data_IF_173532863710
#
_entry.id   IF_173532863710
#
_cell.length_a   1.000
_cell.length_b   1.000
_cell.length_c   1.000
_cell.angle_alpha   90.00
_cell.angle_beta   90.00
_cell.angle_gamma   90.00
#
_symmetry.space_group_name_H-M   'P 1'
#
loop_
_entity.id
_entity.type
_entity.pdbx_description
1 polymer ?
#
# COMPACT_ATOMS: atom_id res chain seq x y z
N UNK A 1 8.42 12.68 28.92
CA UNK A 1 7.92 12.38 27.68
C UNK A 1 9.01 12.79 26.62
N UNK A 2 9.08 11.83 25.40
CA UNK A 2 10.24 12.05 24.23
C UNK A 2 9.87 13.73 23.66
N UNK A 3 10.41 14.61 23.63
CA UNK A 3 10.04 16.09 22.87
C UNK A 3 10.90 15.57 21.25
N UNK A 4 10.89 14.05 21.13
CA UNK A 4 11.28 13.77 19.62
C UNK A 4 9.79 14.39 18.52
N UNK A 5 9.98 15.31 17.53
CA UNK A 5 9.75 15.34 16.56
C UNK A 5 10.11 14.36 15.16
N UNK A 6 9.09 13.89 14.50
CA UNK A 6 9.27 13.54 13.25
C UNK A 6 8.31 13.87 11.89
N UNK A 7 8.72 14.49 11.11
CA UNK A 7 7.64 14.44 10.28
C UNK A 7 8.40 13.20 8.88
N UNK A 8 6.44 12.78 8.64
CA UNK A 8 6.44 11.84 7.45
C UNK A 8 5.45 12.09 6.21
N UNK A 9 6.39 11.89 5.23
CA UNK A 9 5.38 12.52 3.51
C UNK A 9 5.01 11.29 2.69
N UNK A 10 3.64 11.51 2.90
CA UNK A 10 2.65 10.54 2.08
C UNK A 10 2.35 9.53 3.18
N UNK A 11 1.00 9.42 3.32
CA UNK A 11 0.32 8.27 4.11
C UNK A 11 -0.10 7.60 3.38
N UNK A 12 0.50 6.91 2.47
CA UNK A 12 0.37 5.00 1.92
C UNK A 12 0.98 4.30 2.72
N UNK A 13 1.17 3.22 2.28
CA UNK A 13 1.47 2.05 3.29
C UNK A 13 2.87 2.33 4.29
N UNK A 14 3.86 2.40 3.58
CA UNK A 14 4.94 2.36 4.48
C UNK A 14 4.94 3.99 5.29
N UNK A 15 4.15 5.07 5.22
CA UNK A 15 3.95 5.93 5.92
C UNK A 15 2.98 5.85 6.99
N UNK A 16 2.05 5.14 6.93
CA UNK A 16 1.44 5.01 8.13
C UNK A 16 1.47 3.94 8.49
N UNK A 17 2.37 2.99 8.33
CA UNK A 17 3.24 2.30 9.65
C UNK A 17 3.97 2.48 10.23
N UNK A 18 4.69 3.15 9.56
CA UNK A 18 5.70 4.37 10.61
C UNK A 18 5.46 4.72 11.72
N UNK A 19 4.51 6.37 10.70
CA UNK A 19 3.47 6.84 11.55
C UNK A 19 3.10 6.52 12.97
N UNK A 20 2.52 5.45 12.55
CA UNK A 20 1.57 4.78 13.55
C UNK A 20 2.76 3.87 14.62
N UNK A 21 3.71 3.01 14.14
CA UNK A 21 4.73 2.51 14.76
C UNK A 21 5.16 4.17 15.71
N UNK A 22 5.72 4.76 15.44
CA UNK A 22 6.65 6.20 16.05
C UNK A 22 5.90 6.38 17.00
N UNK A 23 4.20 6.93 17.05
CA UNK A 23 3.34 6.98 17.54
C UNK A 23 3.39 6.00 18.77
N UNK A 24 3.37 5.19 18.50
CA UNK A 24 3.17 4.04 19.98
C UNK A 24 4.95 3.91 20.64
N UNK A 25 5.70 4.46 20.25
CA UNK A 25 6.65 4.81 21.09
C UNK A 25 7.00 6.37 21.51
N UNK A 26 5.79 6.81 21.44
CA UNK A 26 5.60 8.54 22.26
C UNK A 26 6.20 9.35 21.63
N UNK A 27 6.31 9.53 20.17
CA UNK A 27 7.34 10.32 19.10
C UNK A 27 6.03 11.37 18.73
N UNK A 28 6.13 12.45 18.90
CA UNK A 28 5.12 12.93 18.19
C UNK A 28 5.54 13.35 16.30
N UNK A 29 4.41 12.77 16.01
CA UNK A 29 4.31 12.83 14.27
C UNK A 29 3.96 13.82 13.96
N UNK A 30 4.58 14.50 12.67
CA UNK A 30 3.17 15.17 11.74
C UNK A 30 3.43 14.73 10.50
N UNK A 31 2.16 14.19 10.08
CA UNK A 31 1.92 13.81 8.97
C UNK A 31 1.54 14.04 7.89
N UNK A 32 2.14 14.16 6.54
CA UNK A 32 1.57 15.28 5.03
C UNK A 32 0.49 14.16 4.07
N UNK A 33 -0.44 14.54 3.97
CA UNK A 33 -0.80 13.76 2.62
C UNK A 33 -1.23 14.77 1.85
N UNK A 34 -1.78 14.36 0.58
CA UNK A 34 -1.74 15.31 -0.70
C UNK A 34 -3.66 15.46 -0.91
N UNK A 35 -3.70 13.99 -0.66
CA UNK A 35 -4.93 13.44 -0.82
C UNK A 35 -5.79 14.51 0.40
N UNK A 36 -7.27 14.76 0.58
CA UNK A 36 -7.72 14.90 -1.26
C UNK A 36 -7.72 16.14 -2.70
N UNK A 37 -6.73 16.84 -1.98
CA UNK A 37 -6.40 18.14 -2.43
C UNK A 37 -6.07 17.87 -4.19
N UNK A 38 -5.01 17.15 -3.54
CA UNK A 38 -4.00 16.36 -4.96
C UNK A 38 -4.27 14.80 -5.35
N UNK A 39 -4.49 14.03 -6.48
CA UNK A 39 -4.65 12.94 -6.68
C UNK A 39 -3.49 12.61 -7.61
N UNK A 40 -2.63 11.78 -7.56
CA UNK A 40 -1.44 10.80 -8.44
C UNK A 40 -2.78 10.03 -9.58
N UNK A 41 -2.30 9.81 -10.69
CA UNK A 41 -3.19 9.12 -11.63
C UNK A 41 -4.14 7.75 -11.03
N UNK A 42 -3.21 7.19 -10.20
CA UNK A 42 -3.69 5.62 -9.80
C UNK A 42 -4.46 5.79 -8.51
N UNK A 43 -4.22 6.67 -7.72
CA UNK A 43 -4.99 6.75 -6.65
C UNK A 43 -6.68 7.41 -6.76
N UNK A 44 -7.69 6.98 -6.29
CA UNK A 44 -9.25 6.92 -6.50
C UNK A 44 -9.89 7.10 -5.02
N UNK A 45 -9.08 7.55 -3.87
CA UNK A 45 -10.01 7.10 -2.57
C UNK A 45 -9.02 8.33 -1.73
N UNK A 46 -9.50 9.33 -1.04
CA UNK A 46 -9.07 10.24 0.19
C UNK A 46 -8.21 9.40 0.98
N UNK A 47 -8.80 8.07 1.31
CA UNK A 47 -8.29 7.54 2.41
C UNK A 47 -6.68 6.99 2.64
N UNK A 48 -6.50 6.69 4.05
CA UNK A 48 -4.94 6.56 3.74
C UNK A 48 -4.58 4.90 3.53
N UNK A 49 -3.51 4.34 2.86
CA UNK A 49 -2.84 3.32 2.97
C UNK A 49 -3.55 2.33 1.97
N UNK A 50 -3.87 3.46 0.61
CA UNK A 50 -5.05 3.20 -0.51
C UNK A 50 -3.76 1.70 -1.51
N UNK A 51 -4.73 0.60 -1.43
CA UNK A 51 -4.05 -0.20 -2.03
C UNK A 51 -3.90 -0.23 -3.75
N UNK A 52 -3.87 0.32 -4.44
CA UNK A 52 -3.97 0.70 -6.25
C UNK A 52 -3.57 -0.81 -7.30
N UNK A 53 -2.37 -1.36 -7.33
CA UNK A 53 -2.71 -2.48 -7.61
C UNK A 53 -3.33 -4.36 -7.64
N UNK A 54 -3.46 -4.21 -6.36
CA UNK A 54 -3.56 -5.98 -5.86
C UNK A 54 -4.32 -5.52 -4.17
N UNK A 55 -5.57 -6.07 -3.83
CA UNK A 55 -5.78 -6.08 -2.88
C UNK A 55 -5.05 -7.51 -2.15
N UNK A 56 -4.62 -8.19 -2.22
CA UNK A 56 -3.56 -9.35 -2.10
C UNK A 56 -1.81 -8.41 -1.39
N UNK A 57 -1.89 -8.79 -0.05
CA UNK A 57 -0.34 -8.59 0.07
C UNK A 57 0.21 -10.27 0.10
N UNK A 58 0.15 -10.65 -0.58
CA UNK A 58 1.00 -12.11 -1.13
C UNK A 58 1.01 -12.97 -0.19
N UNK A 59 1.89 -13.96 -0.18
CA UNK A 59 1.69 -15.52 0.78
C UNK A 59 2.12 -15.00 2.22
N UNK A 60 1.51 -16.24 2.85
CA UNK A 60 1.38 -15.90 4.60
C UNK A 60 2.70 -17.12 4.73
N UNK A 61 3.08 -17.97 3.80
CA UNK A 61 3.72 -19.12 4.28
C UNK A 61 5.18 -19.02 4.58
N UNK A 62 5.55 -19.09 6.17
CA UNK A 62 6.96 -18.82 6.59
C UNK A 62 8.01 -19.27 5.20
N UNK A 63 7.77 -20.63 4.80
CA UNK A 63 8.73 -20.93 3.65
C UNK A 63 8.57 -19.92 2.17
N UNK A 64 7.99 -19.19 2.41
CA UNK A 64 8.02 -17.65 1.27
C UNK A 64 8.72 -16.52 1.58
N UNK A 65 9.72 -16.06 0.89
CA UNK A 65 10.02 -14.80 1.66
C UNK A 65 8.89 -13.02 2.05
N UNK A 66 7.54 -13.65 1.12
CA UNK A 66 7.07 -12.56 1.52
C UNK A 66 6.00 -13.00 2.83
N UNK A 67 5.95 -14.09 3.31
CA UNK A 67 4.91 -15.17 4.54
C UNK A 67 6.15 -14.72 5.68
N UNK A 68 7.55 -14.86 5.70
CA UNK A 68 8.58 -14.32 6.50
C UNK A 68 8.48 -13.25 6.81
N UNK A 69 8.61 -12.53 5.96
CA UNK A 69 8.51 -10.70 6.28
C UNK A 69 7.36 -10.72 6.70
N UNK A 70 6.08 -11.02 6.66
CA UNK A 70 4.87 -10.50 7.37
C UNK A 70 5.25 -10.79 8.65
N UNK A 71 5.79 -11.95 9.21
CA UNK A 71 6.02 -12.59 10.31
C UNK A 71 6.80 -11.96 11.38
N UNK A 72 8.23 -11.21 10.43
CA UNK A 72 9.09 -10.29 11.13
C UNK A 72 8.35 -9.14 11.43
N UNK A 73 7.60 -8.46 10.47
CA UNK A 73 6.71 -7.50 10.65
C UNK A 73 5.73 -7.98 12.12
N UNK A 74 5.07 -8.67 12.35
CA UNK A 74 3.98 -9.32 13.38
C UNK A 74 4.80 -9.11 14.73
N UNK A 75 6.07 -9.45 14.65
CA UNK A 75 6.87 -9.57 15.61
C UNK A 75 7.18 -8.06 15.92
N UNK A 76 7.38 -7.10 14.86
CA UNK A 76 7.60 -5.72 15.40
C UNK A 76 6.56 -4.77 15.68
N UNK A 77 5.34 -5.56 16.19
CA UNK A 77 4.02 -5.09 16.03
C UNK A 77 3.69 -4.38 14.63
N UNK A 78 4.19 -4.98 14.05
CA UNK A 78 2.94 -3.70 12.52
C UNK A 78 1.28 -3.78 12.69
N UNK A 79 1.21 -2.11 12.41
CA UNK A 79 -0.14 -1.78 12.82
C UNK A 79 -0.81 -2.15 11.49
N UNK A 80 -0.34 -2.40 10.37
CA UNK A 80 -0.96 -2.72 8.87
C UNK A 80 -1.36 -4.14 8.98
N UNK A 81 -0.43 -4.53 9.33
CA UNK A 81 -0.28 -5.94 9.46
C UNK A 81 -2.07 -6.57 10.29
N UNK A 82 -2.28 -5.69 11.45
CA UNK A 82 -3.41 -6.12 12.65
C UNK A 82 -4.93 -5.27 11.23
N UNK A 83 -4.52 -4.25 10.61
CA UNK A 83 -5.58 -4.12 10.29
C UNK A 83 -5.69 -5.04 8.38
N UNK A 84 -4.53 -5.34 7.97
CA UNK A 84 -5.27 -6.22 6.90
C UNK A 84 -5.39 -7.54 7.63
N UNK A 85 -5.75 -8.25 8.82
CA UNK A 85 -6.07 -9.65 9.54
C UNK A 85 -7.71 -9.05 10.04
N UNK A 86 -7.74 -7.72 10.15
CA UNK A 86 -9.00 -7.51 10.30
C UNK A 86 -10.24 -7.46 9.28
N UNK A 87 -9.30 -7.29 7.95
CA UNK A 87 -10.04 -7.03 6.50
C UNK A 87 -10.00 -8.04 5.64
N UNK A 88 -9.35 -9.27 6.31
CA UNK A 88 -9.20 -10.46 5.62
C UNK A 88 -10.31 -10.44 4.69
N UNK A 89 -9.67 -10.95 3.77
CA UNK A 89 -10.83 -11.99 2.81
C UNK A 89 -10.52 -13.16 2.54
N UNK A 90 -11.14 -14.22 1.88
CA UNK A 90 -10.79 -15.46 0.95
C UNK A 90 -9.98 -15.08 0.05
N UNK A 91 -8.64 -16.28 0.32
CA UNK A 91 -7.45 -15.84 -1.09
C UNK A 91 -6.44 -17.33 -0.78
N UNK A 92 -6.96 -18.14 -0.19
CA UNK A 92 -6.23 -19.40 -0.14
C UNK A 92 -4.75 -19.25 0.60
N UNK A 93 -3.66 -19.39 0.43
CA UNK A 93 -2.43 -19.09 1.32
C UNK A 93 -1.91 -17.63 1.14
N UNK A 94 -2.60 -16.80 0.69
CA UNK A 94 -2.13 -15.22 0.58
C UNK A 94 -3.21 -14.42 1.46
N UNK A 95 -2.16 -13.67 2.60
CA UNK A 95 -3.40 -12.57 2.92
C UNK A 95 -3.63 -11.49 1.95
N UNK A 96 -4.77 -11.74 1.88
CA UNK A 96 -5.87 -10.55 0.63
C UNK A 96 -6.93 -9.80 1.81
N UNK A 97 -7.43 -8.53 1.15
CA UNK A 97 -8.27 -7.92 2.40
C UNK A 97 -9.05 -7.12 1.32
N UNK A 98 -10.18 -6.76 1.94
CA UNK A 98 -11.14 -5.48 1.79
C UNK A 98 -10.93 -4.52 1.23
N UNK A 99 -10.21 -3.92 0.31
CA UNK A 99 -10.13 -2.39 -0.08
C UNK A 99 -9.97 -1.34 0.45
N UNK A 100 -11.44 -1.07 0.61
CA UNK A 100 -12.36 -0.12 1.07
C UNK A 100 -12.29 -0.05 2.79
N UNK A 101 -11.95 -1.08 3.21
CA UNK A 101 -12.03 -1.65 4.63
C UNK A 101 -10.96 -1.67 5.37
N UNK A 102 -9.91 -1.92 4.75
CA UNK A 102 -8.61 -1.75 4.98
C UNK A 102 -7.84 -0.77 4.72
N UNK A 103 -7.96 0.73 3.72
CA UNK A 103 -8.22 1.75 4.02
C UNK A 103 -9.06 2.44 5.19
N UNK A 104 -10.19 2.26 5.19
CA UNK A 104 -11.01 2.78 6.32
C UNK A 104 -10.38 2.85 8.09
N UNK A 105 -9.82 1.03 7.87
CA UNK A 105 -9.46 0.62 9.26
C UNK A 105 -7.86 1.34 9.49
N UNK A 106 -6.98 1.68 8.63
CA UNK A 106 -5.47 2.59 8.94
C UNK A 106 -5.97 3.48 8.77
N UNK A 107 -6.78 4.61 8.29
CA UNK A 107 -7.08 5.69 8.65
C UNK A 107 -7.34 6.39 9.63
N UNK A 108 -8.79 5.47 10.14
CA UNK A 108 -8.90 5.90 11.50
C UNK A 108 -8.19 5.49 12.45
N UNK A 109 -7.23 4.76 12.46
CA UNK A 109 -5.76 4.50 13.36
C UNK A 109 -5.06 5.45 13.69
N UNK A 110 -4.67 6.01 12.14
CA UNK A 110 -3.87 7.06 12.37
C UNK A 110 -4.72 8.49 12.28
N UNK A 111 -5.61 8.65 12.37
CA UNK A 111 -6.36 9.81 12.87
C UNK A 111 -7.28 10.35 14.30
N UNK A 112 -7.52 8.61 15.34
CA UNK A 112 -7.34 8.64 16.04
C UNK A 112 -5.81 8.36 17.32
N UNK A 113 -4.47 8.70 16.89
CA UNK A 113 -3.79 8.65 17.45
C UNK A 113 -3.22 9.75 17.90
N UNK A 114 -3.49 10.13 19.23
CA UNK A 114 -3.23 11.44 19.85
C UNK A 114 -2.06 12.12 19.39
N UNK A 115 -0.71 10.83 19.31
CA UNK A 115 0.87 11.21 18.84
C UNK A 115 1.07 12.11 17.50
N UNK A 116 -0.04 11.59 16.83
CA UNK A 116 -0.02 12.00 15.41
C UNK A 116 -0.73 13.44 14.63
N UNK A 117 -0.47 13.98 14.24
CA UNK A 117 -1.11 15.24 13.27
C UNK A 117 -1.12 15.06 12.03
N UNK A 118 -1.86 15.10 11.40
CA UNK A 118 -2.29 14.80 9.85
C UNK A 118 -2.74 16.70 9.83
N UNK A 119 -2.00 16.77 8.23
CA UNK A 119 -1.98 17.47 7.52
C UNK A 119 -2.39 17.28 6.21
N UNK A 120 -3.15 17.66 5.42
CA UNK A 120 -3.65 17.21 4.36
C UNK A 120 -3.84 18.41 3.46
N UNK A 121 -2.25 18.29 2.87
CA UNK A 121 -1.78 19.46 1.86
C UNK A 121 -0.91 18.20 0.97
N UNK A 122 -0.22 19.08 -0.11
CA UNK A 122 1.10 18.86 -0.74
C UNK A 122 1.91 19.51 -0.14
N UNK A 123 3.33 18.81 -0.01
CA UNK A 123 4.41 19.64 0.45
C UNK A 123 5.51 19.51 -1.03
N UNK A 124 6.05 20.74 -0.98
CA UNK A 124 7.47 20.68 -2.13
C UNK A 124 8.27 20.78 -2.10
N UNK A 125 8.39 21.00 -0.75
CA UNK A 125 10.23 21.18 0.12
C UNK A 125 10.54 20.71 1.08
N UNK A 126 11.92 20.02 1.60
CA UNK A 126 11.94 19.20 2.65
C UNK A 126 12.67 20.06 3.10
N UNK A 127 12.19 20.58 4.57
CA UNK A 127 13.15 20.71 5.94
C UNK A 127 14.32 19.91 6.42
N UNK A 128 15.29 20.34 5.66
CA UNK A 128 16.21 19.71 6.54
C UNK A 128 16.93 19.63 8.42
N UNK A 129 15.96 20.54 8.70
CA UNK A 129 16.32 21.44 10.01
C UNK A 129 15.50 19.76 11.10
N UNK A 130 15.00 19.35 11.03
CA UNK A 130 14.29 18.32 11.65
C UNK A 130 14.42 16.33 10.73
N UNK A 131 14.54 15.43 12.08
CA UNK A 131 14.20 14.02 11.27
C UNK A 131 13.04 14.06 10.29
N UNK A 132 12.96 13.76 9.24
CA UNK A 132 11.83 13.45 8.22
C UNK A 132 11.70 12.41 7.72
N UNK A 133 10.95 11.52 7.04
CA UNK A 133 10.80 10.31 6.24
C UNK A 133 9.81 10.49 5.11
N UNK A 134 10.55 10.42 3.89
CA UNK A 134 9.43 10.62 2.85
C UNK A 134 9.55 9.41 1.75
N UNK A 135 8.09 9.50 2.29
CA UNK A 135 7.08 8.08 2.36
C UNK A 135 6.09 8.00 0.98
N UNK A 136 6.46 8.95 0.07
CA UNK A 136 5.46 9.49 -0.74
C UNK A 136 5.49 8.62 -1.76
N UNK A 137 6.20 7.40 -2.21
CA UNK A 137 5.72 6.38 -3.04
C UNK A 137 6.55 6.66 -3.93
N UNK A 138 6.21 5.83 -5.59
CA UNK A 138 6.98 5.58 -6.99
C UNK A 138 6.55 6.47 -7.53
N UNK A 139 5.47 7.18 -7.40
CA UNK A 139 4.34 8.29 -7.84
C UNK A 139 4.63 9.49 -7.70
N UNK A 140 5.38 9.66 -6.79
CA UNK A 140 5.87 11.21 -6.45
C UNK A 140 6.47 11.92 -7.85
N UNK A 141 5.38 13.51 -7.87
CA UNK A 141 5.88 14.02 -9.26
C UNK A 141 6.00 15.68 -8.82
N UNK A 142 6.50 16.61 -9.61
CA UNK A 142 6.36 17.82 -9.51
C UNK A 142 7.49 18.30 -8.19
N UNK A 143 7.33 19.39 -7.66
CA UNK A 143 8.19 20.48 -7.13
C UNK A 143 9.24 18.97 -5.86
N UNK A 144 8.21 17.82 -5.33
CA UNK A 144 8.74 16.93 -4.76
C UNK A 144 9.83 16.42 -4.86
N UNK A 145 9.52 15.94 -6.15
CA UNK A 145 10.20 14.93 -6.72
C UNK A 145 11.82 15.43 -6.88
N UNK A 146 11.46 17.10 -7.91
CA UNK A 146 12.66 17.67 -7.94
C UNK A 146 13.71 18.01 -6.75
N UNK A 147 13.02 18.23 -5.53
CA UNK A 147 13.52 18.47 -4.79
C UNK A 147 14.16 16.94 -4.06
N UNK A 148 13.51 16.01 -3.86
CA UNK A 148 13.94 14.74 -3.86
C UNK A 148 15.22 14.34 -4.51
N UNK A 149 15.41 14.34 -6.33
CA UNK A 149 16.33 14.50 -6.93
C UNK A 149 17.51 15.28 -6.24
N UNK A 150 17.44 16.67 -6.13
CA UNK A 150 18.05 17.62 -5.65
C UNK A 150 18.98 17.17 -4.20
N UNK A 151 18.45 16.37 -3.33
CA UNK A 151 19.05 15.14 -1.96
C UNK A 151 19.81 14.18 -2.08
N UNK A 152 18.91 13.67 -3.40
CA UNK A 152 19.68 12.39 -4.02
C UNK A 152 20.83 12.69 -4.19
N UNK A 153 20.86 13.14 -5.45
CA UNK A 153 22.32 13.77 -6.24
C UNK A 153 21.74 12.91 -7.83
N UNK A 154 20.22 12.44 -7.68
CA UNK A 154 19.56 11.95 -8.32
C UNK A 154 18.42 12.61 -9.01
N UNK A 155 19.00 12.96 -10.75
CA UNK A 155 18.01 13.77 -11.90
C UNK A 155 16.83 13.18 -11.96
N UNK A 156 16.64 11.49 -11.46
CA UNK A 156 15.04 10.94 -12.07
C UNK A 156 14.71 10.30 -11.24
N UNK A 157 13.40 10.28 -10.64
CA UNK A 157 13.42 8.91 -9.69
C UNK A 157 12.81 7.85 -11.19
N UNK A 158 12.58 6.82 -10.53
CA UNK A 158 13.09 5.43 -11.58
C UNK A 158 11.27 4.61 -11.29
N UNK A 159 10.82 4.91 -11.76
CA UNK A 159 9.68 3.98 -11.76
C UNK A 159 8.97 3.26 -12.86
N UNK A 160 8.89 1.72 -12.81
CA UNK A 160 8.55 0.92 -13.37
C UNK A 160 6.69 0.68 -13.34
N UNK A 161 5.41 1.17 -13.68
CA UNK A 161 4.45 0.56 -13.86
C UNK A 161 4.10 -0.71 -14.38
N UNK A 162 3.59 -1.59 -13.45
CA UNK A 162 3.32 -3.32 -13.39
C UNK A 162 1.77 -2.89 -13.46
N UNK A 163 0.90 -2.47 -14.60
CA UNK A 163 -0.50 -2.39 -14.29
C UNK A 163 -1.18 -3.62 -14.43
N UNK A 164 -1.86 -3.68 -13.42
CA UNK A 164 -2.72 -5.10 -13.18
C UNK A 164 -3.52 -4.90 -14.06
N UNK A 165 -4.55 -5.47 -15.04
CA UNK A 165 -5.73 -4.91 -15.29
C UNK A 165 -7.00 -5.74 -14.19
N UNK A 166 -7.64 -5.21 -13.88
CA UNK A 166 -8.87 -4.71 -12.67
C UNK A 166 -10.18 -4.98 -13.41
N UNK A 167 -10.59 -6.00 -13.04
CA UNK A 167 -12.55 -5.70 -14.18
C UNK A 167 -13.32 -5.88 -12.79
N UNK A 168 -14.43 -5.66 -13.18
CA UNK A 168 -15.82 -5.64 -11.96
C UNK A 168 -16.43 -7.27 -12.09
N UNK A 169 -16.66 -7.88 -10.73
CA UNK A 169 -17.00 -9.24 -10.59
C UNK A 169 -17.99 -9.63 -12.07
N UNK A 170 -18.93 -8.61 -12.17
CA UNK A 170 -20.26 -8.03 -12.75
C UNK A 170 -19.89 -8.70 -14.37
N UNK A 171 -18.39 -7.85 -15.05
CA UNK A 171 -17.66 -8.19 -16.32
C UNK A 171 -17.68 -9.23 -16.43
N UNK A 172 -17.49 -10.32 -15.43
CA UNK A 172 -17.42 -11.77 -16.04
C UNK A 172 -17.95 -12.66 -16.92
N UNK A 173 -17.76 -13.57 -17.69
CA UNK A 173 -18.56 -14.22 -17.88
C UNK A 173 -18.25 -15.51 -17.49
N UNK A 174 -19.59 -15.67 -16.06
CA UNK A 174 -18.75 -17.22 -15.28
C UNK A 174 -19.22 -18.51 -16.29
N UNK A 175 -19.51 -18.42 -17.70
CA UNK A 175 -19.75 -19.75 -18.38
C UNK A 175 -18.00 -19.79 -19.19
N UNK A 176 -17.37 -18.99 -18.82
CA UNK A 176 -16.05 -19.24 -18.93
C UNK A 176 -14.67 -19.74 -17.95
N UNK A 177 -15.32 -18.87 -16.86
CA UNK A 177 -13.99 -19.10 -15.92
C UNK A 177 -14.63 -20.24 -14.46
N UNK A 178 -13.32 -20.40 -14.08
CA UNK A 178 -13.92 -21.40 -13.08
C UNK A 178 -13.19 -20.85 -11.96
N UNK A 179 -13.55 -21.46 -10.35
CA UNK A 179 -12.85 -21.85 -9.34
C UNK A 179 -12.11 -22.46 -9.41
N UNK A 180 -11.07 -22.33 -8.26
CA UNK A 180 -9.83 -22.75 -7.89
C UNK A 180 -8.92 -22.46 -7.56
N UNK A 181 -8.15 -23.22 -6.77
CA UNK A 181 -6.94 -22.67 -6.03
C UNK A 181 -5.71 -22.55 -6.75
N UNK A 182 -4.95 -21.93 -5.98
CA UNK A 182 -3.46 -21.61 -7.30
C UNK A 182 -2.73 -22.85 -6.66
N UNK A 183 -2.02 -23.62 -7.42
CA UNK A 183 -0.77 -24.66 -7.66
C UNK A 183 -1.47 -25.72 -6.40
N UNK A 184 -3.14 -26.27 -6.70
CA UNK A 184 -3.93 -26.85 -5.91
C UNK A 184 -3.81 -26.77 -4.27
N UNK A 185 -3.74 -25.57 -3.76
CA UNK A 185 -3.43 -25.80 -2.37
C UNK A 185 -4.94 -24.93 -2.01
N UNK A 186 -4.91 -25.36 -0.51
CA UNK A 186 -5.84 -24.29 0.33
C UNK A 186 -7.76 -24.48 -1.19
N UNK A 187 -8.29 -24.02 -0.44
CA UNK A 187 -9.77 -23.50 -1.07
C UNK A 187 -9.69 -23.44 -2.68
N UNK A 188 -10.85 -23.15 -3.16
CA UNK A 188 -11.15 -22.63 -4.62
C UNK A 188 -11.64 -21.24 -4.39
N UNK A 189 -10.49 -20.47 -4.17
CA UNK A 189 -10.68 -19.12 -3.45
C UNK A 189 -10.53 -18.26 -4.53
N UNK A 190 -9.84 -18.57 -6.12
CA UNK A 190 -10.13 -17.95 -7.22
C UNK A 190 -10.29 -17.71 -8.06
N UNK A 191 -11.03 -17.12 -8.90
CA UNK A 191 -11.54 -17.58 -9.88
C UNK A 191 -10.55 -17.60 -11.39
N UNK A 192 -10.52 -18.17 -12.00
CA UNK A 192 -9.37 -18.21 -13.02
C UNK A 192 -10.13 -18.04 -14.57
N UNK A 193 -9.30 -17.70 -15.15
CA UNK A 193 -9.96 -17.05 -16.67
C UNK A 193 -8.89 -17.89 -17.69
N UNK A 194 -9.44 -19.23 -18.35
CA UNK A 194 -8.17 -19.78 -18.66
C UNK A 194 -7.93 -18.70 -20.48
N UNK A 195 -6.96 -19.32 -20.82
CA UNK A 195 -6.48 -18.93 -22.44
C UNK A 195 -6.30 -20.04 -23.41
N UNK A 196 -6.41 -19.38 -24.34
CA UNK A 196 -6.11 -20.43 -25.23
C UNK A 196 -4.46 -19.99 -25.67
N UNK A 197 -3.90 -20.71 -26.70
CA UNK A 197 -2.38 -20.25 -26.85
C UNK A 197 -2.44 -18.41 -27.26
N UNK A 198 -3.14 -18.89 -28.58
CA UNK A 198 -3.41 -17.56 -29.69
C UNK A 198 -3.44 -16.12 -28.71
N UNK A 199 -4.72 -16.56 -27.25
CA UNK A 199 -4.79 -15.21 -26.33
C UNK A 199 -3.92 -15.05 -25.81
N UNK A 200 -3.09 -16.00 -25.41
CA UNK A 200 -1.99 -15.67 -24.19
C UNK A 200 -0.69 -15.10 -25.37
N UNK A 201 -0.75 -15.22 -26.01
CA UNK A 201 0.58 -14.93 -26.99
C UNK A 201 0.25 -13.55 -27.69
N UNK A 202 -1.40 -13.14 -27.77
CA UNK A 202 -1.69 -11.98 -27.92
C UNK A 202 -1.38 -11.10 -26.65
N UNK A 203 -1.67 -11.48 -25.44
CA UNK A 203 -1.41 -10.79 -23.91
C UNK A 203 -0.08 -10.28 -23.97
N UNK A 204 0.70 -11.16 -24.28
CA UNK A 204 2.24 -11.16 -24.16
C UNK A 204 3.12 -10.14 -24.70
N UNK A 205 2.38 -10.03 -25.62
CA UNK A 205 2.77 -8.79 -27.09
C UNK A 205 2.39 -7.60 -26.99
N UNK A 206 1.23 -7.15 -25.54
CA UNK A 206 0.50 -6.05 -25.56
C UNK A 206 1.79 -5.13 -24.38
#
# INVERSE_FOLDING_TARGET
MSNYKVTVLGAGLAGCEAALWLAGKGVQVTLYEQKPTHFSPAHKSAGFAELICSNSLKAERLDSASGLLKEEMRRMDSRLLTAAEETRVAAGGALAVDRDAFSAAVTRMVEQCENITVHREQVETIDESAPILVATGPLTDGALADEIGRLTGDERLHFYDAVAPIVTAESLDYGKVFAASRYDRGEADYLNCPFNKAEYLSLIHI
#
